data_IF_664308122470
#
_entry.id   IF_664308122470
#
_cell.length_a   1.000
_cell.length_b   1.000
_cell.length_c   1.000
_cell.angle_alpha   90.00
_cell.angle_beta   90.00
_cell.angle_gamma   90.00
#
_symmetry.space_group_name_H-M   'P 1'
#
loop_
_entity.id
_entity.type
_entity.pdbx_description
1 polymer ?
#
# COMPACT_ATOMS: atom_id res chain seq x y z
N UNK A 1 -2.29 2.84 -16.66
CA UNK A 1 -3.19 3.44 -15.71
C UNK A 1 -3.28 3.00 -14.17
N UNK A 2 -3.23 3.20 -13.09
CA UNK A 2 -3.68 2.04 -11.97
C UNK A 2 -3.95 2.64 -10.80
N UNK A 3 -3.94 1.96 -10.05
CA UNK A 3 -3.99 2.75 -8.47
C UNK A 3 -2.58 2.35 -7.34
N UNK A 4 -2.25 3.00 -7.01
CA UNK A 4 -0.95 3.15 -5.70
C UNK A 4 -2.05 3.51 -4.41
N UNK A 5 -1.77 2.14 -3.59
CA UNK A 5 -2.13 2.20 -2.20
C UNK A 5 -1.13 2.26 -1.27
N UNK A 6 -0.78 3.15 -0.52
CA UNK A 6 0.53 3.47 0.28
C UNK A 6 0.39 4.19 1.63
N UNK A 7 0.79 4.13 2.17
CA UNK A 7 1.04 5.10 3.60
C UNK A 7 2.09 6.00 3.65
N UNK A 8 1.94 7.10 3.93
CA UNK A 8 2.78 8.28 3.51
C UNK A 8 3.35 9.06 5.40
N UNK A 9 4.31 9.69 5.33
CA UNK A 9 4.22 10.17 6.46
C UNK A 9 5.87 9.67 7.29
N UNK A 10 6.18 10.28 8.29
CA UNK A 10 7.19 9.67 8.83
C UNK A 10 7.16 9.75 10.55
N UNK A 11 8.08 9.15 11.65
CA UNK A 11 7.81 9.23 12.40
C UNK A 11 7.72 10.18 13.52
N UNK A 12 7.72 11.57 13.09
CA UNK A 12 7.60 12.68 13.73
C UNK A 12 6.16 13.13 13.37
N UNK A 13 5.31 12.69 12.41
CA UNK A 13 4.18 13.16 12.56
C UNK A 13 3.12 12.04 12.23
N UNK A 14 3.71 10.46 12.52
CA UNK A 14 2.95 9.38 12.07
C UNK A 14 2.63 8.85 10.45
N UNK A 15 2.58 7.80 10.22
CA UNK A 15 1.90 7.28 8.87
C UNK A 15 0.41 7.59 8.79
N UNK A 16 0.16 7.90 7.44
CA UNK A 16 -1.21 8.03 6.47
C UNK A 16 -1.40 7.23 5.63
N UNK A 17 -3.19 6.59 5.63
CA UNK A 17 -3.28 5.85 4.04
C UNK A 17 -3.72 6.38 3.47
N UNK A 18 -3.02 6.30 2.01
CA UNK A 18 -3.96 7.15 1.33
C UNK A 18 -4.09 6.72 -0.09
N UNK A 19 -4.93 6.87 -1.23
CA UNK A 19 -5.09 6.26 -2.28
C UNK A 19 -4.42 7.05 -3.28
N UNK A 20 -3.57 6.76 -4.41
CA UNK A 20 -3.71 7.99 -5.64
C UNK A 20 -4.51 6.35 -6.86
N UNK A 21 -5.50 7.38 -7.44
CA UNK A 21 -6.14 6.65 -8.26
C UNK A 21 -5.79 7.52 -10.06
N UNK A 22 -6.07 6.34 -11.03
CA UNK A 22 -5.77 6.52 -12.20
C UNK A 22 -4.18 7.21 -12.42
N UNK A 23 -3.65 6.70 -11.46
CA UNK A 23 -1.71 6.54 -11.47
C UNK A 23 -1.58 6.15 -12.38
N UNK A 24 -0.47 6.91 -13.12
CA UNK A 24 1.45 6.05 -14.35
C UNK A 24 2.03 5.76 -12.80
N UNK A 25 2.97 4.62 -13.27
CA UNK A 25 4.28 4.17 -12.29
C UNK A 25 5.23 5.45 -12.84
N UNK A 26 5.11 5.81 -14.34
CA UNK A 26 5.90 6.74 -14.86
C UNK A 26 6.08 7.55 -14.22
N UNK A 27 4.82 7.98 -13.34
CA UNK A 27 5.36 9.06 -12.51
C UNK A 27 5.62 9.43 -11.00
N UNK A 28 6.05 8.62 -10.70
CA UNK A 28 6.94 7.92 -9.56
C UNK A 28 8.67 8.61 -9.76
N UNK A 29 9.03 9.58 -8.84
CA UNK A 29 9.97 9.75 -9.39
C UNK A 29 11.14 8.71 -8.62
N UNK A 30 12.06 8.74 -9.31
CA UNK A 30 13.52 7.53 -8.87
C UNK A 30 13.33 6.38 -9.52
N UNK A 31 14.64 5.00 -8.90
CA UNK A 31 14.60 4.14 -9.54
C UNK A 31 13.54 3.05 -8.64
N UNK A 32 13.02 2.45 -9.41
CA UNK A 32 11.98 1.29 -9.12
C UNK A 32 12.04 0.11 -9.31
N UNK A 33 11.42 -0.97 -8.84
CA UNK A 33 11.32 -1.82 -9.34
C UNK A 33 10.41 -2.70 -8.95
N UNK A 34 9.25 -3.16 -9.81
CA UNK A 34 8.15 -4.08 -9.72
C UNK A 34 8.09 -5.31 -9.14
N UNK A 35 7.75 -5.22 -8.46
CA UNK A 35 7.56 -7.03 -7.84
C UNK A 35 6.11 -7.96 -7.94
N UNK A 36 5.71 -8.51 -8.76
CA UNK A 36 4.22 -9.51 -8.69
C UNK A 36 4.67 -9.83 -7.30
N UNK A 37 3.44 -9.70 -6.87
CA UNK A 37 2.68 -10.07 -5.40
C UNK A 37 1.69 -10.72 -5.41
N UNK A 38 0.84 -10.62 -6.21
CA UNK A 38 -0.52 -11.46 -6.40
C UNK A 38 -1.55 -11.30 -7.44
N UNK A 39 -1.67 -12.48 -8.06
CA UNK A 39 -3.01 -12.04 -8.66
C UNK A 39 -4.34 -11.80 -8.11
N UNK A 40 -5.31 -10.54 -8.59
CA UNK A 40 -6.57 -10.54 -7.66
C UNK A 40 -7.41 -10.98 -8.90
N UNK A 41 -8.76 -11.90 -8.57
CA UNK A 41 -9.47 -11.42 -8.74
C UNK A 41 -10.34 -10.05 -9.49
N UNK A 42 -10.76 -9.44 -10.78
CA UNK A 42 -10.79 -8.37 -10.96
C UNK A 42 -12.36 -7.91 -10.48
N UNK A 43 -13.13 -8.77 -9.72
CA UNK A 43 -14.40 -8.39 -8.69
C UNK A 43 -14.38 -7.36 -7.55
N UNK A 44 -12.61 -7.52 -7.36
CA UNK A 44 -12.18 -7.36 -5.67
C UNK A 44 -11.35 -5.70 -6.28
N UNK A 45 -11.78 -5.24 -7.27
CA UNK A 45 -11.11 -4.52 -8.54
C UNK A 45 -11.94 -3.09 -8.75
N UNK A 46 -12.05 -1.98 -8.34
CA UNK A 46 -12.97 -0.62 -9.18
C UNK A 46 -12.34 -0.46 -10.45
N UNK A 47 -13.07 -0.71 -11.57
CA UNK A 47 -12.71 -0.03 -13.25
C UNK A 47 -12.36 1.44 -12.95
N UNK A 48 -11.48 0.93 -13.28
CA UNK A 48 -10.75 2.43 -14.08
C UNK A 48 -11.19 2.86 -15.11
N UNK A 49 -12.05 3.96 -14.82
CA UNK A 49 -12.58 5.26 -16.45
C UNK A 49 -11.66 5.94 -17.07
N UNK A 50 -11.67 5.47 -18.66
CA UNK A 50 -10.54 5.60 -19.09
C UNK A 50 -11.15 7.46 -19.09
N UNK A 51 -9.51 8.27 -19.45
CA UNK A 51 -9.58 9.93 -19.29
C UNK A 51 -10.19 10.17 -17.76
N UNK A 52 -10.48 9.49 -16.41
CA UNK A 52 -10.62 9.92 -15.31
C UNK A 52 -9.45 10.73 -14.99
N UNK A 53 -9.41 12.08 -14.01
CA UNK A 53 -8.74 12.69 -12.98
C UNK A 53 -8.10 12.09 -12.46
N UNK A 54 -5.98 12.29 -12.11
CA UNK A 54 -6.17 11.98 -10.89
C UNK A 54 -6.36 12.02 -9.90
N UNK A 55 -6.18 11.17 -8.63
CA UNK A 55 -6.99 11.80 -7.66
C UNK A 55 -6.33 11.11 -6.55
N UNK A 56 -6.05 12.18 -4.97
CA UNK A 56 -5.37 11.47 -3.98
C UNK A 56 -6.51 11.83 -2.81
N UNK A 57 -6.53 10.44 -1.86
CA UNK A 57 -7.51 10.62 -0.82
C UNK A 57 -7.90 9.80 -0.38
N UNK A 58 -8.73 9.47 0.82
CA UNK A 58 -8.32 8.33 1.66
C UNK A 58 -9.46 7.25 1.46
N UNK A 59 -10.92 7.65 0.64
CA UNK A 59 -11.77 7.34 1.15
C UNK A 59 -12.05 6.05 0.53
N UNK A 60 -12.03 4.46 0.74
CA UNK A 60 -12.14 3.70 -0.32
C UNK A 60 -13.08 3.21 -1.17
N UNK A 61 -13.00 2.38 -2.20
CA UNK A 61 -14.11 2.49 -3.23
C UNK A 61 -13.92 0.91 -3.92
N UNK A 62 -13.28 0.21 -3.41
CA UNK A 62 -13.38 -1.49 -3.95
C UNK A 62 -12.66 -1.90 -2.26
N UNK A 63 -12.50 -3.57 -2.63
CA UNK A 63 -12.58 -4.75 -1.53
C UNK A 63 -10.59 -4.48 -1.16
N UNK A 64 -10.16 -4.32 -2.07
CA UNK A 64 -8.81 -4.01 -2.00
C UNK A 64 -8.60 -2.89 -1.08
N UNK A 65 -8.79 -1.74 -1.10
CA UNK A 65 -8.94 -0.60 -0.34
C UNK A 65 -9.88 -0.39 1.02
N UNK A 66 -11.09 -1.37 1.02
CA UNK A 66 -11.81 -1.64 2.27
C UNK A 66 -10.74 -2.18 2.91
N UNK A 67 -9.55 -3.17 2.54
CA UNK A 67 -8.87 -4.02 3.76
C UNK A 67 -7.81 -2.91 4.45
N UNK A 68 -7.95 -2.04 3.19
CA UNK A 68 -6.52 -1.08 3.27
C UNK A 68 -6.74 -0.18 4.56
N UNK A 69 -8.44 0.02 4.90
CA UNK A 69 -8.28 1.09 5.73
C UNK A 69 -8.72 0.53 7.35
N UNK A 70 -8.48 -1.06 7.53
CA UNK A 70 -8.61 -1.52 8.56
C UNK A 70 -7.10 -1.42 9.23
N UNK A 71 -6.46 -1.70 8.22
CA UNK A 71 -4.97 -1.85 8.65
C UNK A 71 -4.30 -0.28 9.35
N UNK A 72 -3.74 -0.23 10.52
CA UNK A 72 -3.31 0.83 11.11
C UNK A 72 -2.17 1.09 10.51
N UNK A 73 -1.86 2.57 10.17
CA UNK A 73 -0.38 3.05 9.90
C UNK A 73 0.27 3.39 11.08
N UNK A 74 1.22 2.70 11.03
CA UNK A 74 2.60 3.19 11.99
C UNK A 74 2.33 5.00 12.65
N UNK A 75 2.23 4.92 13.98
CA UNK A 75 1.36 5.96 15.19
C UNK A 75 2.85 6.63 14.62
N UNK A 76 2.80 8.16 15.76
CA UNK A 76 3.89 9.11 15.78
C UNK A 76 4.28 8.73 16.91
N UNK A 77 5.77 8.74 17.17
CA UNK A 77 6.61 8.48 18.03
C UNK A 77 7.00 9.35 18.36
N UNK A 78 7.32 9.48 19.99
CA UNK A 78 7.56 10.53 20.81
C UNK A 78 9.21 10.55 20.96
N UNK A 79 9.46 9.92 20.19
CA UNK A 79 11.19 9.89 20.02
C UNK A 79 11.40 9.31 18.22
N UNK A 80 10.71 10.42 17.58
CA UNK A 80 10.95 10.38 16.35
C UNK A 80 12.32 10.14 15.17
N UNK A 81 13.43 10.25 16.31
CA UNK A 81 15.31 9.98 15.58
C UNK A 81 15.49 8.80 16.24
N UNK A 82 14.82 7.73 17.34
CA UNK A 82 14.43 6.57 17.02
C UNK A 82 14.68 5.47 15.93
N UNK A 83 15.81 4.76 15.18
CA UNK A 83 16.62 4.18 14.74
C UNK A 83 15.42 2.79 14.61
N UNK A 84 14.84 2.91 15.65
CA UNK A 84 14.21 1.27 16.10
C UNK A 84 12.17 1.98 16.03
N UNK A 85 12.47 3.09 15.52
CA UNK A 85 10.53 3.05 15.13
C UNK A 85 10.24 2.31 14.12
N UNK A 86 8.59 1.92 14.11
CA UNK A 86 8.39 1.16 12.85
C UNK A 86 8.01 2.25 11.59
N UNK A 87 8.97 1.88 10.43
CA UNK A 87 9.05 2.49 9.19
C UNK A 87 7.36 2.33 8.72
N UNK A 88 6.98 3.72 7.79
CA UNK A 88 5.64 3.35 7.22
C UNK A 88 5.93 2.02 6.37
N UNK A 89 6.73 1.28 5.64
CA UNK A 89 6.70 0.76 4.83
C UNK A 89 6.45 -0.71 5.55
N UNK A 90 6.89 -0.62 6.96
CA UNK A 90 6.51 -2.12 7.52
C UNK A 90 4.70 -2.24 7.82
N UNK A 91 3.68 -1.46 7.33
CA UNK A 91 2.21 -1.60 7.18
C UNK A 91 2.21 -2.64 5.97
N UNK A 92 2.88 -2.57 4.94
CA UNK A 92 2.61 -3.53 3.85
C UNK A 92 2.57 -4.51 3.79
N UNK A 93 3.63 -5.34 4.99
CA UNK A 93 3.39 -6.46 5.53
C UNK A 93 2.13 -6.88 5.93
N UNK A 94 1.29 -6.47 6.62
CA UNK A 94 0.07 -6.48 7.42
C UNK A 94 -1.28 -6.41 6.90
N UNK A 95 -1.04 -4.87 5.64
CA UNK A 95 -1.45 -5.01 4.64
C UNK A 95 -1.66 -6.39 4.04
N UNK A 96 -0.57 -6.72 3.54
CA UNK A 96 -0.63 -7.93 2.55
C UNK A 96 -1.18 -9.44 3.24
N UNK A 97 -1.00 -9.25 4.56
CA UNK A 97 -1.58 -10.52 5.89
C UNK A 97 -2.69 -10.63 5.25
N UNK A 98 -3.54 -9.26 5.75
CA UNK A 98 -4.88 -9.37 5.93
C UNK A 98 -5.81 -9.59 4.42
N UNK A 99 -5.20 -9.64 3.37
CA UNK A 99 -5.38 -9.70 2.24
C UNK A 99 -5.79 -11.26 1.63
N UNK A 100 -4.80 -11.92 2.39
CA UNK A 100 -4.54 -13.94 2.58
C UNK A 100 -5.80 -13.74 3.65
N UNK A 101 -5.64 -13.47 4.88
CA UNK A 101 -6.51 -13.91 5.53
C UNK A 101 -7.92 -13.76 4.87
N UNK A 102 -8.34 -13.22 4.38
CA UNK A 102 -9.37 -12.49 3.90
C UNK A 102 -9.57 -13.52 2.11
N UNK A 103 -9.16 -14.06 2.03
CA UNK A 103 -9.14 -14.95 0.70
C UNK A 103 -8.91 -14.34 -0.56
N UNK A 104 -8.22 -12.89 -0.31
CA UNK A 104 -8.54 -11.76 -1.37
C UNK A 104 -7.30 -12.22 -2.57
N UNK A 105 -6.01 -12.56 -2.07
CA UNK A 105 -5.17 -12.98 -2.83
C UNK A 105 -4.90 -14.50 -2.42
N UNK A 106 -3.56 -15.24 -2.99
CA UNK A 106 -2.90 -16.41 -2.63
C UNK A 106 -1.97 -16.53 -1.33
N UNK A 107 -1.71 -17.45 -1.00
CA UNK A 107 -0.62 -17.44 0.02
C UNK A 107 0.55 -16.88 -0.35
N UNK A 108 0.99 -17.72 -0.97
CA UNK A 108 2.05 -16.99 -1.71
C UNK A 108 3.03 -15.82 -1.57
N UNK A 109 1.69 -14.48 -1.82
CA UNK A 109 1.72 -13.29 -1.53
C UNK A 109 2.72 -12.93 -0.79
N UNK A 110 3.26 -13.45 0.95
CA UNK A 110 3.33 -13.12 2.07
C UNK A 110 4.97 -13.26 1.97
N UNK A 111 4.94 -14.49 0.81
CA UNK A 111 6.95 -15.52 0.65
C UNK A 111 7.67 -13.87 -0.28
N UNK A 112 6.90 -13.29 -1.18
CA UNK A 112 7.42 -12.16 -2.16
C UNK A 112 7.35 -11.53 -1.40
N UNK A 113 6.79 -10.70 -0.28
CA UNK A 113 6.71 -9.11 0.35
C UNK A 113 7.91 -9.69 1.76
N UNK A 114 8.05 -10.42 2.11
CA UNK A 114 8.98 -11.24 3.43
C UNK A 114 10.79 -11.14 2.19
N UNK A 115 11.09 -11.56 1.36
CA UNK A 115 11.62 -11.41 0.22
C UNK A 115 12.65 -10.06 -0.42
N UNK A 116 10.90 -9.10 -0.32
CA UNK A 116 11.18 -7.97 -0.82
C UNK A 116 12.33 -7.30 -0.19
N UNK A 117 12.94 -6.51 -1.67
CA UNK A 117 14.21 -5.61 -0.85
C UNK A 117 13.59 -4.20 0.13
N UNK A 118 15.23 -4.24 1.41
CA UNK A 118 14.63 -3.63 2.09
C UNK A 118 15.56 -2.17 1.48
N UNK A 119 15.41 -1.07 0.98
CA UNK A 119 16.23 0.23 1.17
C UNK A 119 16.65 0.69 2.22
N UNK A 120 17.48 0.42 2.81
CA UNK A 120 18.16 0.72 4.38
C UNK A 120 18.19 2.56 4.10
#
# INVERSE_FOLDING_TARGET
MGKFIHVTGNPATGCFLEFKRNYDIKDTDGEYQILPVAEVDERFVATTVAGAQKTRDTIARDRLESVATIIKPPPRSPNPFDPSNERCQSWIHRYVQQLVEEGLVDGSALSVIQTAPRVL
#
